data_IF_633083713816
#
_entry.id   IF_633083713816
#
_cell.length_a   1.000
_cell.length_b   1.000
_cell.length_c   1.000
_cell.angle_alpha   90.00
_cell.angle_beta   90.00
_cell.angle_gamma   90.00
#
_symmetry.space_group_name_H-M   'P 1'
#
loop_
_entity.id
_entity.type
_entity.pdbx_description
1 polymer ?
#
# COMPACT_ATOMS: atom_id res chain seq x y z
N UNK A 1 9.11 -2.34 2.68
CA UNK A 1 7.81 -3.43 2.79
C UNK A 1 8.26 -4.84 3.07
N UNK A 2 8.07 -5.62 2.00
CA UNK A 2 8.65 -6.68 2.69
C UNK A 2 10.11 -7.30 3.36
N UNK A 3 10.90 -6.32 2.85
CA UNK A 3 12.29 -6.47 3.54
C UNK A 3 12.43 -5.78 4.56
N UNK A 4 11.59 -4.88 5.41
CA UNK A 4 10.94 -4.47 6.41
C UNK A 4 10.32 -5.32 7.47
N UNK A 5 9.22 -6.16 7.29
CA UNK A 5 9.11 -7.29 7.82
C UNK A 5 10.16 -8.68 8.27
N UNK A 6 10.53 -8.93 6.92
CA UNK A 6 11.42 -9.87 7.58
C UNK A 6 12.34 -9.62 8.62
N UNK A 7 13.15 -7.99 8.65
CA UNK A 7 13.61 -7.58 9.67
C UNK A 7 13.16 -7.61 11.02
N UNK A 8 11.74 -7.05 11.09
CA UNK A 8 11.15 -6.70 12.38
C UNK A 8 10.57 -8.36 12.72
N UNK A 9 10.52 -8.97 11.88
CA UNK A 9 10.38 -10.51 12.92
C UNK A 9 11.79 -11.32 12.95
N UNK A 10 12.83 -10.91 12.53
CA UNK A 10 14.16 -11.77 12.88
C UNK A 10 14.60 -10.72 14.09
N UNK A 11 13.83 -9.23 13.93
CA UNK A 11 14.03 -8.84 15.57
C UNK A 11 13.10 -9.30 16.60
N UNK A 12 12.08 -10.24 16.37
CA UNK A 12 11.16 -10.43 17.47
C UNK A 12 9.96 -9.24 17.66
N UNK A 13 9.83 -8.02 17.09
CA UNK A 13 9.23 -7.39 16.68
C UNK A 13 7.99 -7.29 16.90
N UNK A 14 7.29 -6.97 17.51
CA UNK A 14 5.40 -7.12 17.65
C UNK A 14 5.43 -6.23 16.59
N UNK A 15 6.18 -5.49 15.56
CA UNK A 15 5.32 -4.67 14.62
C UNK A 15 5.51 -5.14 13.30
N UNK A 16 4.20 -5.23 12.53
CA UNK A 16 3.51 -5.81 11.13
C UNK A 16 4.08 -4.90 10.09
N UNK A 17 5.00 -4.87 9.26
CA UNK A 17 4.91 -4.43 7.36
C UNK A 17 4.66 -4.73 6.58
N UNK A 18 3.08 -3.96 6.09
CA UNK A 18 2.06 -4.43 5.32
C UNK A 18 2.27 -3.94 3.74
N UNK A 19 2.39 -4.17 2.32
CA UNK A 19 2.21 -3.29 1.29
C UNK A 19 1.05 -3.34 0.85
N UNK A 20 0.46 -2.06 0.45
CA UNK A 20 -0.87 -1.46 0.11
C UNK A 20 -0.56 -0.66 -1.22
N UNK A 21 -1.76 -1.30 -2.22
CA UNK A 21 -2.01 -0.09 -3.27
C UNK A 21 -2.92 0.05 -3.75
N UNK A 22 -3.57 1.33 -3.77
CA UNK A 22 -5.13 1.68 -4.39
C UNK A 22 -5.44 1.44 -5.10
N UNK A 23 -5.34 0.60 -6.59
CA UNK A 23 -5.49 0.65 -7.37
C UNK A 23 -5.51 1.93 -8.35
N UNK A 24 -6.48 2.23 -9.37
CA UNK A 24 -6.62 3.12 -9.96
C UNK A 24 -7.28 3.83 -9.46
N UNK A 25 -6.59 5.64 -8.58
CA UNK A 25 -7.67 6.23 -7.61
C UNK A 25 -7.61 7.43 -8.53
N UNK A 26 -8.97 7.84 -9.01
CA UNK A 26 -8.85 8.98 -9.86
C UNK A 26 -9.47 9.83 -8.68
N UNK A 27 -9.48 11.35 -9.17
CA UNK A 27 -10.21 12.70 -8.36
C UNK A 27 -11.59 12.83 -8.99
N UNK A 28 -11.69 12.59 -10.57
CA UNK A 28 -12.77 12.93 -10.89
C UNK A 28 -14.00 12.24 -10.07
N UNK A 29 -13.81 10.41 -9.86
CA UNK A 29 -14.20 9.47 -9.77
C UNK A 29 -14.71 10.00 -7.54
N UNK A 30 -13.70 11.04 -6.95
CA UNK A 30 -13.88 10.72 -5.76
C UNK A 30 -15.37 11.98 -5.78
N UNK A 31 -15.95 10.81 -4.63
CA UNK A 31 -17.31 12.05 -3.97
C UNK A 31 -16.55 13.58 -3.31
N UNK A 32 -17.43 14.78 -3.65
CA UNK A 32 -17.17 16.04 -3.19
C UNK A 32 -17.11 15.69 -2.21
N UNK A 33 -16.15 16.74 -1.10
CA UNK A 33 -15.43 16.96 0.12
C UNK A 33 -15.40 18.52 0.16
N UNK A 34 -16.46 19.25 0.18
CA UNK A 34 -16.12 20.77 0.59
C UNK A 34 -15.21 21.25 1.87
N UNK A 35 -14.22 21.87 2.29
CA UNK A 35 -13.70 22.73 1.30
C UNK A 35 -12.65 21.78 0.28
N UNK A 36 -12.10 21.03 1.10
CA UNK A 36 -11.01 20.10 0.32
C UNK A 36 -11.14 19.52 -0.99
N UNK A 37 -12.41 18.83 -1.81
CA UNK A 37 -12.34 18.76 -2.37
C UNK A 37 -13.55 18.79 -3.55
N UNK A 38 -13.99 19.69 -4.24
CA UNK A 38 -15.10 19.81 -5.14
C UNK A 38 -15.53 19.09 -6.81
N UNK A 39 -15.77 18.10 -6.64
CA UNK A 39 -15.96 17.18 -7.88
C UNK A 39 -16.83 18.39 -9.16
N UNK A 40 -16.31 18.44 -9.97
CA UNK A 40 -16.60 18.79 -10.90
C UNK A 40 -17.21 17.89 -12.40
N UNK A 41 -18.50 18.49 -12.74
CA UNK A 41 -19.28 17.45 -13.60
C UNK A 41 -18.76 17.34 -14.71
N UNK A 42 -18.07 18.46 -15.58
CA UNK A 42 -17.77 18.05 -16.95
C UNK A 42 -16.38 17.33 -16.98
N UNK A 43 -15.55 17.01 -15.55
CA UNK A 43 -14.58 16.03 -15.12
C UNK A 43 -15.19 14.34 -14.73
N UNK A 44 -16.10 14.61 -14.59
CA UNK A 44 -16.88 13.56 -13.93
C UNK A 44 -17.36 12.97 -15.45
N UNK A 45 -18.01 13.69 -16.23
CA UNK A 45 -18.79 13.05 -17.61
C UNK A 45 -17.09 12.44 -18.63
N UNK A 46 -16.01 13.18 -18.10
CA UNK A 46 -14.81 12.75 -19.48
C UNK A 46 -14.07 11.47 -18.51
N UNK A 47 -14.35 11.46 -17.35
CA UNK A 47 -13.87 10.17 -16.55
C UNK A 47 -15.18 9.16 -16.34
N UNK A 48 -16.44 9.13 -17.01
CA UNK A 48 -17.69 7.86 -17.23
C UNK A 48 -16.74 6.62 -17.66
N UNK A 49 -15.74 6.57 -18.77
CA UNK A 49 -15.23 5.32 -19.34
C UNK A 49 -14.25 4.67 -18.43
N UNK A 50 -13.46 5.85 -17.61
CA UNK A 50 -12.51 4.90 -16.98
C UNK A 50 -13.07 4.57 -15.41
N UNK A 51 -14.16 4.99 -15.25
CA UNK A 51 -15.18 4.50 -13.96
C UNK A 51 -15.35 2.94 -14.00
N UNK A 52 -15.71 2.27 -14.94
CA UNK A 52 -16.07 1.46 -15.13
C UNK A 52 -14.56 0.03 -14.94
N UNK A 53 -13.50 0.50 -14.73
CA UNK A 53 -12.43 -0.12 -14.67
C UNK A 53 -11.36 0.42 -13.29
N UNK A 54 -11.60 2.05 -13.00
CA UNK A 54 -10.65 2.42 -12.16
C UNK A 54 -11.86 3.12 -10.94
N UNK A 55 -11.45 3.37 -9.86
CA UNK A 55 -12.04 4.05 -8.51
C UNK A 55 -12.00 5.40 -7.87
N UNK A 56 -12.64 6.02 -6.96
CA UNK A 56 -12.00 7.12 -6.47
C UNK A 56 -11.08 7.16 -5.48
N UNK A 57 -10.43 8.09 -4.98
CA UNK A 57 -9.82 8.45 -3.66
C UNK A 57 -10.23 7.47 -2.78
N UNK A 58 -11.63 7.93 -2.62
CA UNK A 58 -12.25 7.17 -1.57
C UNK A 58 -12.29 5.95 -1.14
N UNK A 59 -12.38 5.19 -2.62
CA UNK A 59 -12.22 3.54 -2.12
C UNK A 59 -11.25 3.17 -2.78
N UNK A 60 -9.80 4.17 -3.26
CA UNK A 60 -9.01 3.86 -3.10
C UNK A 60 -7.89 3.61 -1.90
N UNK A 61 -8.43 4.26 -1.18
CA UNK A 61 -8.20 4.07 0.70
C UNK A 61 -8.70 3.06 1.27
N UNK A 62 -9.35 2.30 0.90
CA UNK A 62 -10.11 1.04 1.63
C UNK A 62 -9.06 0.06 1.93
N UNK A 63 -8.06 -0.43 0.91
CA UNK A 63 -6.70 -1.59 1.00
C UNK A 63 -5.94 -0.86 2.48
N UNK A 64 -5.69 0.06 2.24
CA UNK A 64 -5.10 0.62 3.19
C UNK A 64 -5.40 1.10 4.93
N UNK A 65 -6.91 1.37 4.51
CA UNK A 65 -7.70 1.12 5.96
C UNK A 65 -7.79 -0.13 6.87
N UNK A 66 -8.53 -0.90 5.98
CA UNK A 66 -8.24 -2.07 6.27
C UNK A 66 -6.85 -3.10 6.94
N UNK A 67 -5.51 -2.90 5.99
CA UNK A 67 -4.45 -2.87 6.72
C UNK A 67 -4.03 -2.52 7.75
N UNK A 68 -4.76 -1.73 8.45
CA UNK A 68 -4.61 -0.97 9.70
C UNK A 68 -5.74 -1.99 10.44
N UNK A 69 -6.72 -1.74 10.36
CA UNK A 69 -7.85 -2.62 11.34
C UNK A 69 -8.74 -3.93 11.20
N UNK A 70 -7.66 -4.90 10.21
CA UNK A 70 -8.21 -5.97 10.75
C UNK A 70 -6.98 -6.86 10.89
N UNK A 71 -7.23 -6.78 12.60
CA UNK A 71 -6.70 -7.99 12.98
C UNK A 71 -5.85 -9.58 11.81
N UNK A 72 -6.54 -9.94 11.10
CA UNK A 72 -6.31 -11.10 10.31
C UNK A 72 -5.23 -10.44 9.34
N UNK A 73 -4.65 -9.66 9.09
CA UNK A 73 -3.92 -8.90 8.28
C UNK A 73 -2.24 -9.38 8.57
N UNK A 74 -1.46 -10.10 8.22
CA UNK A 74 0.09 -10.62 8.44
C UNK A 74 1.03 -9.49 7.73
N UNK A 75 2.07 -9.16 8.62
CA UNK A 75 2.90 -8.82 7.74
C UNK A 75 3.42 -9.21 6.69
N UNK A 76 4.02 -8.54 5.63
CA UNK A 76 4.75 -9.13 4.87
C UNK A 76 3.97 -9.63 3.33
N UNK A 77 2.66 -9.39 3.77
CA UNK A 77 1.63 -9.08 2.51
C UNK A 77 1.25 -8.23 1.64
N UNK A 78 1.03 -8.56 0.29
CA UNK A 78 0.41 -7.08 -0.43
C UNK A 78 -0.91 -7.24 -0.64
N UNK A 79 -1.68 -6.23 -0.28
CA UNK A 79 -3.46 -6.37 -0.30
C UNK A 79 -3.57 -4.47 -1.30
N UNK A 80 -4.12 -4.96 -1.93
CA UNK A 80 -4.94 -3.57 -3.12
C UNK A 80 -6.67 -4.79 -3.54
N UNK A 81 -6.95 -3.96 -4.53
CA UNK A 81 -8.57 -3.98 -4.78
C UNK A 81 -8.41 -5.36 -5.97
N UNK A 82 -9.35 -5.93 -5.42
CA UNK A 82 -9.33 -7.14 -5.87
C UNK A 82 -10.07 -7.55 -7.82
N UNK A 83 -10.56 -6.15 -8.29
CA UNK A 83 -10.77 -6.30 -9.56
C UNK A 83 -8.91 -5.73 -10.61
N UNK A 84 -8.92 -6.45 -10.87
CA UNK A 84 -7.28 -6.77 -11.72
C UNK A 84 -6.19 -5.75 -11.17
N UNK A 85 -6.31 -5.67 -9.72
CA UNK A 85 -5.54 -4.52 -8.90
C UNK A 85 -5.66 -3.18 -8.86
N UNK A 86 -7.07 -2.59 -9.63
CA UNK A 86 -7.08 -1.77 -10.28
C UNK A 86 -8.24 -0.96 -9.19
N UNK A 87 -9.42 -1.62 -9.09
CA UNK A 87 -10.92 -1.14 -8.04
C UNK A 87 -11.41 -2.51 -7.61
N UNK A 88 -12.74 -2.27 -6.65
CA UNK A 88 -13.53 -3.28 -6.02
C UNK A 88 -12.75 -3.27 -4.18
N UNK A 89 -13.46 -4.38 -4.08
CA UNK A 89 -13.30 -4.63 -1.80
C UNK A 89 -11.99 -4.96 -1.96
N UNK A 90 -10.88 -4.47 -0.97
CA UNK A 90 -9.65 -5.00 -0.92
C UNK A 90 -9.63 -6.71 -0.35
N UNK A 91 -8.57 -6.91 -1.04
CA UNK A 91 -8.07 -8.47 -1.15
C UNK A 91 -6.71 -8.74 -1.04
N UNK A 92 -6.02 -9.68 -0.31
CA UNK A 92 -4.62 -10.45 -0.65
C UNK A 92 -4.12 -10.60 -2.04
N UNK A 93 -3.42 -9.67 -2.30
CA UNK A 93 -2.89 -10.33 -3.78
C UNK A 93 -1.54 -10.86 -3.54
N UNK A 94 -1.43 -12.17 -4.57
CA UNK A 94 -0.14 -12.41 -4.59
C UNK A 94 1.40 -11.61 -4.57
N UNK A 95 2.23 -11.82 -4.47
CA UNK A 95 3.61 -10.94 -4.69
C UNK A 95 3.98 -10.41 -5.87
N UNK A 96 4.12 -9.78 -6.32
CA UNK A 96 4.85 -9.33 -7.89
C UNK A 96 6.44 -10.30 -7.60
N UNK A 97 6.87 -10.23 -9.16
CA UNK A 97 7.51 -11.54 -8.47
C UNK A 97 9.13 -10.60 -8.31
N UNK A 98 9.39 -9.41 -8.76
CA UNK A 98 9.90 -8.55 -8.15
C UNK A 98 10.09 -8.05 -6.71
N UNK A 99 8.72 -8.48 -6.12
CA UNK A 99 8.97 -8.05 -4.54
C UNK A 99 9.00 -9.47 -4.12
N UNK A 100 9.58 -10.81 -4.69
CA UNK A 100 9.73 -11.99 -3.81
C UNK A 100 11.37 -11.79 -3.99
N UNK A 101 11.98 -11.33 -5.09
CA UNK A 101 13.71 -11.21 -4.73
C UNK A 101 14.37 -10.86 -3.60
N UNK A 102 14.66 -11.87 -2.38
CA UNK A 102 15.12 -11.33 -1.37
C UNK A 102 16.68 -10.56 -0.93
N UNK A 103 17.49 -11.07 -2.66
CA UNK A 103 18.76 -10.68 -2.65
C UNK A 103 18.28 -8.65 -3.27
N UNK A 104 17.86 -8.73 -3.82
CA UNK A 104 17.94 -7.39 -4.46
C UNK A 104 16.92 -6.40 -3.53
N UNK A 105 15.83 -6.77 -2.55
CA UNK A 105 15.38 -5.99 -1.65
C UNK A 105 15.88 -5.59 -0.08
N UNK A 106 17.36 -6.93 0.08
CA UNK A 106 18.55 -6.74 0.82
C UNK A 106 19.39 -5.82 0.43
N UNK A 107 20.01 -5.64 -0.64
CA UNK A 107 20.82 -4.52 -1.96
C UNK A 107 20.00 -3.54 -1.82
N UNK A 108 18.78 -3.14 -2.07
CA UNK A 108 18.07 -1.94 -1.87
C UNK A 108 17.67 -1.47 -0.99
N UNK A 109 17.79 -1.81 0.26
CA UNK A 109 17.60 -1.99 1.89
C UNK A 109 19.21 -0.94 1.98
N UNK A 110 19.95 -1.82 2.06
CA UNK A 110 21.66 -1.75 2.62
C UNK A 110 22.16 0.06 1.74
N UNK A 111 21.51 -0.27 0.54
CA UNK A 111 22.21 1.35 -0.43
C UNK A 111 20.90 2.31 0.15
N UNK A 112 19.94 2.08 0.42
CA UNK A 112 19.02 3.00 0.85
C UNK A 112 19.67 3.86 2.25
N UNK A 113 19.99 3.00 3.31
CA UNK A 113 20.49 3.44 4.35
C UNK A 113 21.71 3.45 4.69
N UNK A 114 22.74 3.29 3.85
CA UNK A 114 24.02 4.27 3.08
C UNK A 114 23.78 5.73 2.82
N UNK A 115 22.52 6.00 1.89
CA UNK A 115 22.16 7.25 1.15
C UNK A 115 21.35 8.19 2.28
N UNK A 116 20.68 7.32 3.27
CA UNK A 116 19.94 8.11 4.00
C UNK A 116 20.78 8.80 5.22
N UNK A 117 21.68 7.69 5.61
CA UNK A 117 21.93 7.52 7.00
C UNK A 117 21.36 6.96 8.19
N UNK A 118 19.66 6.43 7.71
CA UNK A 118 18.82 6.26 8.67
C UNK A 118 18.61 4.15 8.16
N UNK A 119 18.66 3.13 9.37
CA UNK A 119 18.25 2.51 9.17
C UNK A 119 16.66 1.91 9.97
N UNK A 120 15.46 2.38 8.69
CA UNK A 120 14.18 1.71 9.64
C UNK A 120 14.65 0.80 10.38
N UNK A 121 15.15 -0.79 10.53
CA UNK A 121 14.89 -1.56 11.43
C UNK A 121 15.41 -1.65 12.92
N UNK A 122 16.62 -0.20 12.83
CA UNK A 122 17.70 -0.53 14.32
C UNK A 122 16.79 -0.14 15.23
N UNK A 123 16.14 0.36 15.43
CA UNK A 123 14.71 0.90 16.80
C UNK A 123 14.01 -0.59 16.90
N UNK A 124 13.89 -1.47 16.58
CA UNK A 124 13.44 -3.25 16.76
C UNK A 124 14.22 -3.78 17.32
N UNK A 125 15.45 -3.86 17.13
CA UNK A 125 16.64 -4.51 17.34
C UNK A 125 16.97 -4.63 18.79
N UNK A 126 16.59 -3.53 19.62
CA UNK A 126 16.85 -3.43 20.94
C UNK A 126 15.52 -3.55 21.95
N UNK A 127 15.52 -4.82 22.69
CA UNK A 127 14.42 -5.13 23.85
C UNK A 127 15.22 -6.77 24.16
N UNK A 128 16.30 -6.58 25.02
CA UNK A 128 16.64 -7.92 25.74
C UNK A 128 15.49 -7.72 26.90
#
# INVERSE_FOLDING_TARGET
GLELDRRLRAAGSAVTSVVVHPGGALDSLTPSRPPVHVRNAGAMLRAAPAALVLQGKHAGARPAARAVLDPRIAGGELWGPRVFGLRGRPHRERLWAQLEEAETARRLWDASTELTGVDPSANYTSRE
#
